data_IF_326511549653
#
_entry.id   IF_326511549653
#
_cell.length_a   1.000
_cell.length_b   1.000
_cell.length_c   1.000
_cell.angle_alpha   90.00
_cell.angle_beta   90.00
_cell.angle_gamma   90.00
#
_symmetry.space_group_name_H-M   'P 1'
#
loop_
_entity.id
_entity.type
_entity.pdbx_description
1 polymer ?
#
# COMPACT_ATOMS: atom_id res chain seq x y z
N UNK A 1 -13.64 19.12 -6.49
CA UNK A 1 -14.61 18.11 -6.17
C UNK A 1 -13.74 16.80 -6.95
N UNK A 2 -13.39 16.16 -6.26
CA UNK A 2 -12.91 14.58 -7.59
C UNK A 2 -14.01 13.04 -7.36
N UNK A 3 -15.01 13.42 -7.59
CA UNK A 3 -15.63 12.01 -7.59
C UNK A 3 -15.61 10.86 -8.17
N UNK A 4 -15.28 9.59 -7.38
CA UNK A 4 -14.58 8.50 -8.13
C UNK A 4 -16.25 7.33 -8.64
N UNK A 5 -16.28 8.08 -9.80
CA UNK A 5 -18.11 7.15 -10.24
C UNK A 5 -16.49 5.92 -10.39
N UNK A 6 -17.61 4.37 -10.04
CA UNK A 6 -17.26 2.84 -10.47
C UNK A 6 -18.18 3.00 -11.52
N UNK A 7 -17.30 3.54 -12.79
CA UNK A 7 -17.16 2.64 -14.33
C UNK A 7 -16.94 1.53 -14.29
N UNK A 8 -18.05 0.93 -14.59
CA UNK A 8 -18.04 -0.57 -15.09
C UNK A 8 -17.40 -0.20 -16.75
N UNK A 9 -16.47 -1.12 -17.03
CA UNK A 9 -15.91 -1.08 -18.29
C UNK A 9 -15.35 -0.03 -18.93
N UNK A 10 -13.89 0.06 -18.30
CA UNK A 10 -12.92 0.87 -19.25
C UNK A 10 -12.34 0.00 -20.40
N UNK A 11 -13.05 0.47 -21.30
CA UNK A 11 -12.86 -0.46 -22.38
C UNK A 11 -12.14 0.62 -23.15
N UNK A 12 -10.95 0.61 -23.30
CA UNK A 12 -9.63 1.07 -23.74
C UNK A 12 -8.27 1.10 -22.80
N UNK A 13 -7.95 0.39 -22.29
CA UNK A 13 -6.80 0.72 -21.42
C UNK A 13 -5.31 0.66 -22.63
N UNK A 14 -5.21 1.74 -23.32
CA UNK A 14 -3.81 2.06 -23.71
C UNK A 14 -3.06 1.86 -23.17
N UNK A 15 -1.84 0.85 -23.86
CA UNK A 15 -0.55 1.02 -23.15
C UNK A 15 0.06 1.59 -22.72
N UNK A 16 0.73 2.81 -22.31
CA UNK A 16 1.39 3.20 -22.12
C UNK A 16 2.79 3.12 -23.35
N UNK A 17 2.62 4.37 -24.12
CA UNK A 17 4.35 3.87 -24.48
C UNK A 17 5.79 4.14 -23.92
N UNK A 18 6.85 3.23 -24.54
CA UNK A 18 8.26 3.84 -23.89
C UNK A 18 8.34 5.03 -23.61
N UNK A 19 8.34 5.91 -22.15
CA UNK A 19 8.79 7.15 -21.90
C UNK A 19 7.48 7.84 -21.87
N UNK A 20 6.16 7.15 -22.00
CA UNK A 20 5.16 8.24 -21.28
C UNK A 20 5.16 8.37 -20.30
N UNK A 21 4.34 9.16 -19.76
CA UNK A 21 4.18 9.18 -18.24
C UNK A 21 2.59 8.13 -18.24
N UNK A 22 2.82 7.45 -17.04
CA UNK A 22 0.98 6.69 -16.24
C UNK A 22 1.20 6.80 -14.76
N UNK A 23 -0.19 6.53 -14.64
CA UNK A 23 -0.21 6.30 -13.40
C UNK A 23 -0.65 5.53 -12.96
N UNK A 24 0.26 4.60 -12.06
CA UNK A 24 -0.28 3.16 -11.41
C UNK A 24 -1.13 3.31 -10.25
N UNK A 25 -2.38 2.77 -10.07
CA UNK A 25 -3.16 2.21 -8.95
C UNK A 25 -3.24 1.16 -8.64
N UNK A 26 -2.69 1.28 -6.89
CA UNK A 26 -2.64 -0.35 -6.33
C UNK A 26 -3.59 -0.99 -5.71
N UNK A 27 -4.28 -1.16 -4.78
CA UNK A 27 -5.15 -1.84 -3.40
C UNK A 27 -4.06 -1.32 -2.50
N UNK A 28 -4.38 -0.80 -1.41
CA UNK A 28 -3.42 -0.60 -0.02
C UNK A 28 -3.44 -2.19 0.56
N UNK A 29 -4.46 -2.66 0.43
CA UNK A 29 -4.70 -4.20 0.82
C UNK A 29 -4.00 -5.11 -0.35
N UNK A 30 -3.27 -4.91 -0.80
CA UNK A 30 -2.98 -5.94 -2.20
C UNK A 30 -1.25 -5.77 -1.38
N UNK A 31 -1.14 -5.14 -0.79
CA UNK A 31 0.39 -4.67 -0.30
C UNK A 31 1.17 -5.33 0.97
N UNK A 32 2.04 -6.46 0.88
CA UNK A 32 2.58 -6.75 1.63
C UNK A 32 3.90 -6.74 2.63
N UNK A 33 3.74 -6.15 3.47
CA UNK A 33 4.93 -5.77 4.12
C UNK A 33 5.63 -6.61 5.22
N UNK A 34 7.22 -6.74 5.36
CA UNK A 34 8.57 -7.19 5.16
C UNK A 34 9.52 -6.58 6.14
N UNK A 35 10.07 -6.82 7.04
CA UNK A 35 11.14 -6.42 8.07
C UNK A 35 12.23 -6.39 6.83
N UNK A 36 12.79 -7.75 6.13
CA UNK A 36 13.59 -7.72 5.48
C UNK A 36 13.27 -8.10 4.02
N UNK A 37 14.31 -7.67 3.29
CA UNK A 37 13.82 -8.38 1.79
C UNK A 37 13.21 -10.17 1.32
N UNK A 38 12.07 -9.60 1.16
CA UNK A 38 11.10 -11.07 0.48
C UNK A 38 11.92 -11.96 -0.45
N UNK A 39 11.87 -13.21 -0.37
CA UNK A 39 12.08 -14.46 -0.62
C UNK A 39 10.85 -14.05 -1.60
N UNK A 40 10.25 -13.63 -2.77
CA UNK A 40 9.21 -13.94 -3.37
C UNK A 40 8.72 -13.44 -4.97
N UNK A 41 7.95 -13.83 -5.46
CA UNK A 41 7.78 -14.09 -6.95
C UNK A 41 7.14 -12.45 -6.82
N UNK A 42 6.72 -11.60 -6.38
CA UNK A 42 6.70 -10.88 -6.34
C UNK A 42 7.58 -9.48 -7.11
N UNK A 43 7.10 -8.92 -8.31
CA UNK A 43 8.00 -8.13 -9.13
C UNK A 43 8.32 -7.18 -8.48
N UNK A 44 6.92 -6.41 -8.09
CA UNK A 44 7.47 -5.10 -7.08
C UNK A 44 7.83 -5.35 -5.76
N UNK A 45 8.99 -5.01 -5.82
CA UNK A 45 9.47 -4.73 -4.17
C UNK A 45 9.98 -3.39 -3.93
N UNK A 46 9.75 -2.98 -3.00
CA UNK A 46 10.84 -1.46 -2.55
C UNK A 46 10.36 -1.44 -0.79
N UNK A 47 11.57 -1.12 -0.62
CA UNK A 47 12.33 -0.36 0.43
C UNK A 47 11.84 0.96 0.75
N UNK A 48 11.54 1.67 1.97
CA UNK A 48 11.33 2.68 2.22
C UNK A 48 11.04 2.47 4.15
N UNK A 49 10.97 4.30 4.12
CA UNK A 49 10.80 4.59 5.55
C UNK A 49 9.37 4.63 6.02
N UNK A 50 9.04 4.42 6.70
CA UNK A 50 7.49 4.28 7.65
C UNK A 50 7.39 5.71 7.95
N UNK A 51 6.83 6.62 7.27
CA UNK A 51 6.03 7.80 7.70
C UNK A 51 5.12 7.90 8.31
N UNK A 52 4.15 7.52 8.98
CA UNK A 52 2.92 7.44 9.53
C UNK A 52 2.51 6.08 9.72
N UNK A 53 1.72 5.78 10.71
CA UNK A 53 1.12 4.31 11.27
C UNK A 53 -0.13 4.94 11.87
N UNK A 54 -1.44 4.64 11.31
CA UNK A 54 -2.52 5.09 11.33
C UNK A 54 -3.36 3.80 11.65
N UNK A 55 -3.69 3.87 13.10
CA UNK A 55 -4.75 3.01 12.81
C UNK A 55 -6.63 3.15 12.78
N UNK A 56 -7.11 2.19 12.56
CA UNK A 56 -8.32 2.82 11.73
C UNK A 56 -9.68 1.69 12.43
N UNK A 57 -9.72 2.10 13.58
CA UNK A 57 -10.01 1.21 14.83
C UNK A 57 -10.96 2.24 15.47
N UNK A 58 -12.71 1.86 15.05
CA UNK A 58 -13.50 3.20 15.30
C UNK A 58 -14.23 2.55 16.74
N UNK A 59 -13.33 1.58 17.49
CA UNK A 59 -14.33 0.74 18.52
C UNK A 59 -13.76 2.08 19.81
N UNK A 60 -14.53 2.50 20.22
CA UNK A 60 -14.51 3.39 21.56
C UNK A 60 -15.72 2.10 22.67
N UNK A 61 -14.65 1.19 23.26
CA UNK A 61 -15.25 0.27 24.06
C UNK A 61 -15.56 -1.11 23.53
N UNK A 62 -15.07 -2.21 24.71
CA UNK A 62 -14.92 -2.94 24.37
C UNK A 62 -14.05 -3.89 24.15
N UNK A 63 -13.60 -4.24 24.70
CA UNK A 63 -12.36 -5.87 24.44
C UNK A 63 -11.50 -6.30 23.32
N UNK A 64 -9.96 -6.16 23.49
CA UNK A 64 -9.14 -6.82 23.31
C UNK A 64 -8.80 -7.60 21.61
N UNK A 65 -9.93 -7.24 20.68
CA UNK A 65 -9.85 -7.65 19.47
C UNK A 65 -8.78 -6.95 18.73
N UNK A 66 -7.88 -7.93 18.11
CA UNK A 66 -6.83 -7.43 17.51
C UNK A 66 -7.50 -7.54 15.63
N UNK A 67 -8.82 -7.26 15.47
CA UNK A 67 -9.62 -7.63 14.51
C UNK A 67 -9.49 -6.08 13.55
N UNK A 68 -8.53 -5.07 14.11
CA UNK A 68 -8.53 -3.58 13.74
C UNK A 68 -7.41 -3.92 12.05
N UNK A 69 -8.09 -2.57 11.54
CA UNK A 69 -7.05 -2.19 10.61
C UNK A 69 -5.89 -1.30 10.64
N UNK A 70 -4.27 -1.44 10.18
CA UNK A 70 -3.71 -0.22 9.99
C UNK A 70 -3.34 0.14 8.86
N UNK A 71 -3.69 1.26 8.58
CA UNK A 71 -2.72 1.72 7.51
C UNK A 71 -0.85 2.38 7.59
N UNK A 72 -0.23 1.82 7.01
CA UNK A 72 1.01 2.31 6.89
C UNK A 72 1.51 3.00 6.10
N UNK A 73 1.78 4.28 5.61
CA UNK A 73 2.58 5.01 4.85
C UNK A 73 3.96 4.98 4.73
N UNK A 74 4.38 5.12 3.53
CA UNK A 74 6.04 4.27 3.35
C UNK A 74 6.34 5.64 2.40
N UNK A 75 7.58 6.38 3.03
CA UNK A 75 8.28 6.75 1.83
C UNK A 75 9.29 6.35 1.18
N UNK A 76 9.24 6.20 -0.23
CA UNK A 76 10.14 5.17 -0.98
C UNK A 76 10.91 6.63 -1.81
N UNK A 77 10.70 7.91 -2.05
CA UNK A 77 11.31 9.01 -2.14
C UNK A 77 10.73 10.26 -2.24
N UNK A 78 11.34 11.16 -1.69
CA UNK A 78 11.05 12.51 -1.48
C UNK A 78 10.58 13.26 -2.64
N UNK A 79 10.27 13.08 -3.77
CA UNK A 79 9.47 13.27 -4.98
C UNK A 79 8.30 12.90 -5.15
N UNK A 80 7.61 11.62 -4.55
CA UNK A 80 6.86 10.96 -5.11
C UNK A 80 5.57 10.76 -3.52
N UNK A 81 4.10 11.05 -4.43
CA UNK A 81 3.86 10.83 -2.31
C UNK A 81 3.85 9.23 -1.74
N UNK A 82 4.01 9.12 -0.44
CA UNK A 82 4.14 7.90 -0.04
C UNK A 82 3.05 6.62 -0.46
N UNK A 83 3.70 5.26 -0.53
CA UNK A 83 3.31 4.25 -0.62
C UNK A 83 2.30 3.64 0.38
N UNK A 84 1.11 3.39 0.65
CA UNK A 84 0.19 3.15 1.62
C UNK A 84 -0.14 1.67 1.64
N UNK A 85 0.44 1.34 2.81
CA UNK A 85 -0.52 -0.34 2.65
C UNK A 85 -1.32 -0.27 4.07
N UNK A 86 -2.20 -1.22 3.87
CA UNK A 86 -3.34 -1.39 4.99
C UNK A 86 -3.42 -3.04 5.49
N UNK A 87 -3.02 -2.80 6.57
CA UNK A 87 -2.58 -4.61 7.20
C UNK A 87 -3.59 -4.81 8.36
N UNK A 88 -4.07 -6.03 8.93
CA UNK A 88 -4.18 -5.83 10.65
C UNK A 88 -3.04 -5.64 11.60
N UNK A 89 -4.21 -4.87 12.56
CA UNK A 89 -3.51 -4.87 13.86
C UNK A 89 -2.48 -5.76 14.09
N UNK A 90 -2.89 -6.83 14.77
CA UNK A 90 -2.06 -7.98 14.74
C UNK A 90 -0.62 -8.15 14.19
N UNK A 91 -1.12 -8.04 12.72
CA UNK A 91 0.49 -7.80 12.16
C UNK A 91 1.21 -6.66 12.61
N UNK A 92 0.93 -5.15 12.18
CA UNK A 92 1.48 -4.30 12.84
C UNK A 92 1.90 -4.29 14.28
N UNK A 93 1.89 -5.08 15.18
CA UNK A 93 2.15 -5.39 16.48
C UNK A 93 2.96 -6.12 16.45
N UNK A 94 2.88 -7.35 15.63
CA UNK A 94 4.05 -8.23 16.00
C UNK A 94 5.14 -7.95 15.07
N UNK A 95 5.35 -7.09 13.93
CA UNK A 95 6.11 -6.89 13.74
C UNK A 95 6.94 -5.37 13.91
N UNK A 96 5.70 -4.81 14.73
CA UNK A 96 6.94 -3.99 15.88
C UNK A 96 6.89 -2.37 14.77
N UNK A 97 5.68 -2.37 14.14
CA UNK A 97 5.60 -1.25 13.09
C UNK A 97 5.88 0.10 14.03
N UNK A 98 6.91 1.15 13.76
CA UNK A 98 6.58 2.05 14.20
C UNK A 98 7.61 3.35 13.25
N UNK A 99 6.99 4.46 13.30
CA UNK A 99 7.45 5.59 11.92
C UNK A 99 9.06 5.36 12.55
N UNK A 100 10.12 6.19 11.26
CA UNK A 100 11.37 6.04 11.16
C UNK A 100 11.89 4.84 10.99
N UNK A 101 11.16 3.80 11.17
CA UNK A 101 11.58 2.17 10.57
C UNK A 101 11.71 2.30 9.16
N UNK A 102 12.64 1.13 8.56
CA UNK A 102 12.73 0.98 7.33
C UNK A 102 11.95 0.10 7.14
N UNK A 103 11.19 0.01 6.12
CA UNK A 103 10.18 -1.73 5.75
C UNK A 103 10.29 -2.23 4.29
N UNK A 104 10.17 -3.39 4.15
CA UNK A 104 9.88 -3.57 2.92
C UNK A 104 8.45 -3.79 2.24
N UNK A 105 8.05 -3.04 1.47
CA UNK A 105 6.65 -2.98 0.36
C UNK A 105 6.72 -3.97 -0.73
N UNK A 106 5.70 -4.77 -0.71
CA UNK A 106 5.65 -5.82 -2.26
C UNK A 106 4.35 -5.97 -2.45
N UNK A 107 4.05 -6.28 -3.84
CA UNK A 107 2.91 -6.51 -4.51
C UNK A 107 2.81 -6.94 -5.52
N UNK A 108 1.70 -7.86 -5.87
CA UNK A 108 1.60 -8.45 -7.67
C UNK A 108 1.83 -8.04 -8.77
N UNK A 109 2.50 -7.85 -9.58
CA UNK A 109 2.03 -6.66 -10.82
C UNK A 109 0.79 -7.01 -11.75
N UNK A 110 0.32 -8.09 -11.20
CA UNK A 110 -1.43 -8.22 -11.59
C UNK A 110 -2.37 -7.34 -10.64
N UNK A 111 -1.68 -6.64 -9.54
CA UNK A 111 -2.78 -6.18 -8.35
C UNK A 111 -2.88 -4.85 -8.72
N UNK A 112 -1.71 -4.27 -9.68
CA UNK A 112 -2.05 -2.90 -10.01
C UNK A 112 -2.26 -2.98 -11.63
N UNK A 113 -2.88 -1.25 -11.68
CA UNK A 113 -3.71 -0.80 -13.12
C UNK A 113 -3.12 0.33 -13.46
N UNK A 114 -2.59 0.19 -14.64
CA UNK A 114 -1.58 1.41 -15.08
C UNK A 114 -2.77 2.27 -15.59
N UNK A 115 -3.07 4.42 -15.89
CA UNK A 115 -3.73 4.32 -16.59
C UNK A 115 -2.85 5.52 -17.18
N UNK A 116 -3.08 6.18 -18.54
CA UNK A 116 -2.17 7.19 -19.48
C UNK A 116 -3.48 8.46 -19.04
#
# INVERSE_FOLDING_TARGET
EVMAALEEHLQGSKMPAVGEEAFVVVDPRSITLYQKPPDSSARNVFSGEIVQVLHLDTSIGQEERHDGRVRVSILLNTSIPPLTAEITGASAARMELSEGKTIYASFKATEARAYT
#
